data_IF_944862113081
#
_entry.id   IF_944862113081
#
_cell.length_a   1.000
_cell.length_b   1.000
_cell.length_c   1.000
_cell.angle_alpha   90.00
_cell.angle_beta   90.00
_cell.angle_gamma   90.00
#
_symmetry.space_group_name_H-M   'P 1'
#
loop_
_entity.id
_entity.type
_entity.pdbx_description
1 polymer ?
#
# COMPACT_ATOMS: atom_id res chain seq x y z
N UNK A 1 -14.48 -36.26 -22.92
CA UNK A 1 -13.71 -34.96 -24.17
C UNK A 1 -13.16 -34.92 -24.98
N UNK A 2 -13.74 -34.55 -26.02
CA UNK A 2 -12.78 -34.69 -27.55
C UNK A 2 -12.28 -33.42 -27.83
N UNK A 3 -11.02 -33.92 -28.65
CA UNK A 3 -10.29 -32.62 -29.02
C UNK A 3 -9.81 -31.59 -27.85
N UNK A 4 -9.47 -31.66 -26.65
CA UNK A 4 -9.24 -30.44 -26.19
C UNK A 4 -7.89 -30.20 -26.11
N UNK A 5 -8.30 -28.77 -26.09
CA UNK A 5 -7.00 -27.70 -26.93
C UNK A 5 -6.97 -26.68 -25.40
N UNK A 6 -5.81 -26.10 -24.91
CA UNK A 6 -5.36 -25.39 -23.78
C UNK A 6 -5.02 -24.14 -24.37
N UNK A 7 -5.36 -22.58 -24.10
CA UNK A 7 -4.67 -21.72 -23.63
C UNK A 7 -4.07 -21.22 -22.65
N UNK A 8 -3.13 -21.11 -22.39
CA UNK A 8 -2.62 -20.26 -20.85
C UNK A 8 -2.44 -18.53 -21.42
N UNK A 9 -3.33 -17.67 -20.46
CA UNK A 9 -2.76 -16.46 -20.49
C UNK A 9 -2.64 -15.79 -18.94
N UNK A 10 -1.93 -15.17 -18.68
CA UNK A 10 -1.62 -14.14 -17.65
C UNK A 10 -1.87 -13.15 -17.98
N UNK A 11 -2.60 -12.77 -16.49
CA UNK A 11 -3.26 -11.34 -15.99
C UNK A 11 -2.61 -10.46 -15.07
N UNK A 12 -1.46 -10.73 -15.19
CA UNK A 12 -0.17 -9.97 -14.66
C UNK A 12 0.74 -9.18 -15.31
N UNK A 13 1.04 -8.25 -14.60
CA UNK A 13 2.30 -7.34 -15.63
C UNK A 13 4.09 -7.69 -15.76
N UNK A 14 4.23 -8.27 -15.02
CA UNK A 14 5.34 -9.52 -14.59
C UNK A 14 5.48 -10.39 -15.17
N UNK A 15 4.81 -11.13 -16.11
CA UNK A 15 4.47 -12.40 -16.65
C UNK A 15 4.69 -12.84 -18.46
N UNK A 16 4.54 -12.97 -19.23
CA UNK A 16 5.12 -13.07 -20.50
C UNK A 16 4.94 -14.29 -20.50
N UNK A 17 3.92 -15.04 -21.54
CA UNK A 17 3.45 -15.97 -21.90
C UNK A 17 4.06 -16.06 -23.61
N UNK A 18 5.15 -17.31 -23.29
CA UNK A 18 6.25 -17.54 -24.45
C UNK A 18 5.41 -17.75 -25.79
N UNK A 19 5.19 -19.37 -25.17
CA UNK A 19 3.78 -20.29 -25.68
C UNK A 19 2.65 -20.55 -24.59
N UNK A 20 1.57 -20.43 -25.23
CA UNK A 20 0.20 -20.39 -24.47
C UNK A 20 -0.46 -21.15 -25.16
N UNK A 21 0.09 -22.22 -26.03
CA UNK A 21 -0.90 -23.23 -26.62
C UNK A 21 -0.61 -24.61 -26.15
N UNK A 22 -1.76 -25.38 -25.74
CA UNK A 22 -1.54 -27.05 -25.64
C UNK A 22 -2.39 -28.02 -26.23
N UNK A 23 -2.16 -29.04 -26.27
CA UNK A 23 -3.31 -29.98 -26.31
C UNK A 23 -3.08 -31.26 -25.95
N UNK A 24 -4.20 -31.78 -25.14
CA UNK A 24 -4.19 -33.13 -24.64
C UNK A 24 -5.24 -33.98 -25.30
N UNK A 25 -5.71 -33.85 -26.29
CA UNK A 25 -6.56 -34.39 -27.64
C UNK A 25 -7.98 -35.09 -26.55
N UNK A 26 -8.14 -36.56 -27.40
CA UNK A 26 -9.30 -37.04 -26.50
C UNK A 26 -8.84 -37.20 -25.40
N UNK A 27 -9.53 -37.45 -24.35
CA UNK A 27 -10.32 -38.10 -23.31
C UNK A 27 -11.42 -38.52 -23.16
N UNK A 28 -11.39 -39.99 -22.59
CA UNK A 28 -12.21 -41.16 -22.39
C UNK A 28 -12.22 -41.20 -20.89
N UNK A 29 -13.20 -42.12 -20.25
CA UNK A 29 -13.85 -42.15 -19.60
C UNK A 29 -12.97 -43.60 -18.92
N UNK A 30 -12.61 -42.75 -17.40
CA UNK A 30 -11.34 -43.51 -16.86
C UNK A 30 -9.52 -43.30 -17.70
N UNK A 31 -9.49 -42.06 -18.69
CA UNK A 31 -8.46 -41.78 -19.53
C UNK A 31 -7.85 -40.27 -18.73
N UNK A 32 -6.84 -39.84 -19.13
CA UNK A 32 -5.80 -38.30 -18.96
C UNK A 32 -5.73 -38.34 -19.73
N UNK A 33 -5.54 -36.72 -20.19
CA UNK A 33 -5.18 -36.35 -20.98
C UNK A 33 -3.45 -35.44 -20.95
N UNK A 34 -2.86 -35.48 -21.27
CA UNK A 34 -1.11 -34.72 -20.85
C UNK A 34 -1.03 -33.64 -22.07
N UNK A 35 -0.34 -32.61 -21.57
CA UNK A 35 0.46 -31.86 -22.84
C UNK A 35 1.68 -31.98 -22.60
N UNK A 36 2.31 -33.03 -23.25
CA UNK A 36 3.77 -33.57 -22.96
C UNK A 36 4.55 -32.69 -24.16
N UNK A 37 3.91 -32.81 -25.22
CA UNK A 37 4.68 -32.23 -26.75
C UNK A 37 4.77 -30.57 -26.63
N UNK A 38 4.02 -30.02 -26.33
CA UNK A 38 3.62 -28.56 -26.15
C UNK A 38 3.48 -27.85 -25.60
N UNK A 39 4.49 -27.83 -24.36
CA UNK A 39 4.31 -27.38 -22.84
C UNK A 39 4.25 -25.78 -22.70
N UNK A 40 3.36 -25.38 -21.73
CA UNK A 40 3.54 -23.52 -21.78
C UNK A 40 4.89 -23.12 -21.27
N UNK A 41 5.26 -22.32 -22.16
CA UNK A 41 6.35 -21.58 -21.37
C UNK A 41 6.59 -20.10 -21.04
N UNK A 42 6.22 -19.81 -20.15
CA UNK A 42 6.13 -18.84 -19.16
C UNK A 42 7.69 -18.01 -18.70
N UNK A 43 7.72 -16.22 -18.79
CA UNK A 43 8.73 -15.65 -18.71
C UNK A 43 8.06 -14.61 -17.60
N UNK A 44 8.98 -14.91 -16.99
CA UNK A 44 8.86 -13.80 -15.32
C UNK A 44 9.83 -12.48 -15.68
N UNK A 45 9.48 -11.32 -15.72
CA UNK A 45 10.72 -10.20 -15.83
C UNK A 45 11.56 -10.30 -14.98
N UNK A 46 12.67 -10.00 -15.10
CA UNK A 46 13.48 -9.80 -13.66
C UNK A 46 13.28 -8.95 -13.12
N UNK A 47 12.34 -7.87 -13.40
CA UNK A 47 11.93 -6.71 -12.74
C UNK A 47 11.01 -7.39 -11.33
N UNK A 48 10.34 -8.83 -11.59
CA UNK A 48 9.41 -9.30 -10.86
C UNK A 48 10.19 -9.66 -9.28
N UNK A 49 9.27 -9.07 -8.63
CA UNK A 49 9.89 -9.18 -7.06
C UNK A 49 9.79 -10.62 -6.13
N UNK A 50 10.42 -11.02 -5.11
CA UNK A 50 10.29 -12.10 -4.60
C UNK A 50 9.15 -12.49 -4.16
N UNK A 51 8.32 -13.82 -4.39
CA UNK A 51 7.29 -13.69 -3.62
C UNK A 51 5.89 -13.20 -4.23
N UNK A 52 6.45 -12.55 -5.38
CA UNK A 52 5.20 -11.77 -6.46
C UNK A 52 4.22 -13.35 -6.83
N UNK A 53 2.58 -12.89 -6.81
CA UNK A 53 1.79 -13.91 -7.01
C UNK A 53 0.81 -13.82 -8.07
N UNK A 54 1.46 -14.41 -8.80
CA UNK A 54 0.81 -14.16 -10.89
C UNK A 54 0.18 -14.96 -11.02
N UNK A 55 -0.98 -14.27 -11.64
CA UNK A 55 -2.59 -15.07 -11.36
C UNK A 55 -2.61 -15.03 -13.05
N UNK A 56 -3.03 -16.30 -13.59
CA UNK A 56 -3.24 -16.97 -15.39
C UNK A 56 -4.69 -17.58 -15.14
N UNK A 57 -5.03 -17.60 -16.37
CA UNK A 57 -6.10 -17.89 -16.73
C UNK A 57 -5.86 -19.04 -17.96
N UNK A 58 -6.34 -20.41 -17.73
CA UNK A 58 -6.23 -21.77 -19.12
C UNK A 58 -7.93 -21.99 -18.99
N UNK A 59 -7.69 -21.30 -20.68
CA UNK A 59 -8.78 -21.39 -21.39
C UNK A 59 -8.69 -23.22 -22.31
N UNK A 60 -9.95 -23.88 -21.71
CA UNK A 60 -9.61 -25.34 -22.16
C UNK A 60 -11.00 -24.93 -23.35
N UNK A 61 -10.57 -25.84 -24.93
CA UNK A 61 -11.74 -25.58 -26.08
C UNK A 61 -12.01 -27.32 -26.44
N UNK A 62 -12.96 -27.91 -26.02
CA UNK A 62 -13.21 -28.90 -26.51
C UNK A 62 -13.67 -28.86 -28.34
N UNK A 63 -13.84 -29.98 -29.01
CA UNK A 63 -14.10 -30.14 -30.48
C UNK A 63 -15.86 -29.97 -30.56
N UNK A 64 -16.71 -29.93 -29.59
CA UNK A 64 -17.97 -29.23 -29.54
C UNK A 64 -18.42 -27.84 -29.31
N UNK A 65 -17.16 -26.96 -29.49
CA UNK A 65 -17.16 -25.80 -29.26
C UNK A 65 -17.19 -25.32 -27.73
N UNK A 66 -17.57 -26.27 -26.67
CA UNK A 66 -17.49 -25.70 -25.45
C UNK A 66 -16.69 -25.28 -25.12
N UNK A 67 -16.58 -24.11 -24.11
CA UNK A 67 -15.04 -23.66 -23.34
C UNK A 67 -15.80 -23.46 -22.06
N UNK A 68 -14.55 -23.76 -21.18
CA UNK A 68 -13.97 -23.45 -19.94
C UNK A 68 -12.68 -22.84 -19.45
N UNK A 69 -12.67 -22.51 -18.08
CA UNK A 69 -11.99 -22.11 -18.00
C UNK A 69 -11.58 -22.29 -16.29
N UNK A 70 -10.39 -22.46 -16.14
CA UNK A 70 -9.71 -22.16 -14.96
C UNK A 70 -8.87 -21.02 -14.22
N UNK A 71 -9.01 -20.67 -13.30
CA UNK A 71 -8.03 -19.30 -12.98
C UNK A 71 -7.45 -19.79 -11.32
N UNK A 72 -6.12 -20.05 -12.07
CA UNK A 72 -4.94 -20.08 -10.78
C UNK A 72 -4.07 -19.42 -10.71
N UNK A 73 -3.21 -19.13 -9.31
CA UNK A 73 -2.29 -18.75 -8.62
C UNK A 73 -0.21 -18.89 -8.83
N UNK A 74 0.45 -18.62 -9.39
CA UNK A 74 1.76 -19.21 -9.03
C UNK A 74 2.62 -17.85 -8.58
N UNK A 75 3.12 -18.23 -7.45
CA UNK A 75 4.47 -17.94 -6.63
C UNK A 75 5.70 -17.57 -7.44
N UNK A 76 5.99 -16.61 -8.05
CA UNK A 76 7.65 -16.24 -8.10
C UNK A 76 8.27 -16.39 -7.41
N UNK A 77 9.26 -17.29 -7.44
CA UNK A 77 10.50 -16.75 -6.23
C UNK A 77 10.05 -16.89 -4.77
N UNK A 78 10.66 -16.61 -3.69
CA UNK A 78 10.17 -16.68 -2.25
C UNK A 78 10.06 -15.50 -1.95
N UNK A 79 9.05 -14.71 -1.21
CA UNK A 79 9.67 -13.76 -0.35
C UNK A 79 10.33 -14.04 1.04
N UNK A 80 11.30 -12.87 1.21
CA UNK A 80 11.87 -12.61 2.48
C UNK A 80 12.00 -11.55 3.31
N UNK A 81 11.95 -11.64 4.52
CA UNK A 81 12.41 -9.98 4.88
C UNK A 81 13.42 -9.15 4.38
N UNK A 82 13.81 -9.25 3.37
CA UNK A 82 14.73 -8.32 2.50
C UNK A 82 14.30 -7.90 1.30
N UNK A 83 12.33 -8.33 0.93
CA UNK A 83 11.88 -8.60 -0.31
C UNK A 83 10.49 -7.07 0.38
N UNK A 84 10.24 -6.97 -0.67
CA UNK A 84 9.18 -5.77 -0.40
C UNK A 84 7.99 -6.16 0.16
N UNK A 85 7.08 -5.59 0.66
CA UNK A 85 5.49 -5.82 1.11
C UNK A 85 4.88 -5.78 -0.54
N UNK A 86 3.57 -6.59 -0.84
CA UNK A 86 2.99 -6.29 -1.75
C UNK A 86 3.36 -7.16 -3.17
N UNK A 87 2.92 -6.92 -4.43
CA UNK A 87 2.22 -5.74 -4.62
C UNK A 87 0.94 -6.36 -3.79
N UNK A 88 -0.51 -4.97 -3.88
CA UNK A 88 -1.63 -5.15 -3.48
C UNK A 88 -2.74 -5.42 -4.68
N UNK A 89 -3.46 -5.42 -4.68
CA UNK A 89 -4.06 -5.92 -6.46
C UNK A 89 -4.55 -4.80 -7.21
N UNK A 90 -4.34 -3.44 -6.68
CA UNK A 90 -4.11 -2.29 -7.43
C UNK A 90 -3.01 -2.30 -8.12
N UNK A 91 -1.76 -2.45 -7.29
CA UNK A 91 -0.51 -2.51 -7.80
C UNK A 91 0.74 -1.76 -6.88
N UNK A 92 -0.31 -0.97 -5.52
CA UNK A 92 0.95 -0.86 -4.68
C UNK A 92 2.35 -1.85 -3.85
N UNK A 93 3.39 -1.22 -3.72
CA UNK A 93 4.32 -2.19 -2.95
C UNK A 93 4.75 -1.33 -1.61
N UNK A 94 5.18 -1.89 -0.55
CA UNK A 94 5.86 -1.32 0.13
C UNK A 94 7.14 -1.42 0.07
N UNK A 95 8.19 -0.71 0.30
CA UNK A 95 9.56 -0.67 0.76
C UNK A 95 10.57 -0.79 1.81
N UNK A 96 11.20 -1.15 2.21
CA UNK A 96 11.59 -0.73 3.62
C UNK A 96 13.57 -0.49 3.56
N UNK A 97 14.13 -0.33 4.53
CA UNK A 97 15.41 -0.22 4.76
C UNK A 97 16.31 -1.55 4.18
N UNK A 98 15.79 -2.82 4.93
CA UNK A 98 16.01 -3.67 4.68
C UNK A 98 16.03 -4.35 3.20
N UNK A 99 15.37 -3.92 2.08
CA UNK A 99 15.18 -4.18 1.09
C UNK A 99 16.24 -3.30 -0.19
N UNK A 100 17.53 -3.70 0.61
CA UNK A 100 18.72 -2.93 -0.91
C UNK A 100 18.66 -3.59 -2.24
N UNK A 101 18.46 -4.63 -2.20
CA UNK A 101 18.70 -5.38 -3.36
C UNK A 101 17.73 -4.50 -4.58
N UNK A 102 16.68 -3.82 -3.89
CA UNK A 102 15.73 -3.05 -4.94
C UNK A 102 16.27 -1.82 -4.88
N UNK A 103 16.34 -1.17 -6.36
CA UNK A 103 16.09 0.55 -6.35
C UNK A 103 15.39 1.33 -5.47
N UNK A 104 13.83 0.96 -5.51
CA UNK A 104 13.10 1.80 -4.76
C UNK A 104 13.22 1.84 -3.05
N UNK A 105 14.25 1.27 -2.51
CA UNK A 105 13.95 0.74 -1.36
C UNK A 105 14.76 2.17 -0.73
N UNK A 106 13.94 2.77 0.56
CA UNK A 106 13.99 4.42 1.28
C UNK A 106 15.36 4.60 1.88
N UNK A 107 15.97 5.65 1.59
CA UNK A 107 16.96 5.84 2.44
C UNK A 107 16.69 6.77 3.46
N UNK A 108 16.39 6.56 4.58
CA UNK A 108 16.25 7.75 5.85
C UNK A 108 16.83 9.09 6.13
N UNK A 109 16.61 9.96 5.59
CA UNK A 109 16.28 11.64 5.27
C UNK A 109 15.62 12.46 5.72
N UNK A 110 15.09 12.11 7.38
CA UNK A 110 14.58 13.01 8.08
C UNK A 110 14.14 14.73 7.56
N UNK A 111 13.04 14.80 7.77
CA UNK A 111 13.00 16.73 7.21
C UNK A 111 12.05 16.88 8.39
N UNK A 112 12.89 17.90 9.20
CA UNK A 112 12.27 18.41 10.38
C UNK A 112 11.66 19.68 10.12
N UNK A 113 9.95 19.36 10.29
CA UNK A 113 8.75 20.50 10.25
C UNK A 113 8.22 21.69 11.31
N UNK A 114 8.61 21.14 11.84
CA UNK A 114 8.06 21.75 13.66
C UNK A 114 9.15 22.74 13.77
N UNK A 115 8.20 23.83 13.46
CA UNK A 115 8.96 25.38 13.38
C UNK A 115 9.13 25.45 15.24
N UNK A 116 9.00 24.64 15.90
CA UNK A 116 9.35 24.79 17.34
C UNK A 116 10.66 24.13 17.76
N UNK A 117 10.86 23.15 16.70
CA UNK A 117 12.18 22.50 16.42
C UNK A 117 12.74 23.01 15.75
N UNK A 118 12.52 24.04 14.58
CA UNK A 118 13.38 25.17 13.85
C UNK A 118 13.40 24.69 12.38
N UNK A 119 12.09 23.69 12.36
CA UNK A 119 11.18 23.33 10.77
C UNK A 119 10.76 24.59 10.02
N UNK A 120 10.80 24.08 8.86
CA UNK A 120 9.97 25.34 8.22
C UNK A 120 8.07 25.68 8.27
N UNK A 121 7.85 24.21 8.62
CA UNK A 121 6.33 23.73 8.75
C UNK A 121 5.32 25.03 9.54
N UNK A 122 4.17 24.29 9.85
CA UNK A 122 3.04 25.04 10.46
C UNK A 122 1.92 24.12 11.38
N UNK A 123 1.93 24.14 12.76
CA UNK A 123 0.93 23.49 13.42
C UNK A 123 -0.34 23.17 12.60
N UNK A 124 -0.47 22.19 12.10
CA UNK A 124 -2.13 21.68 12.33
C UNK A 124 -3.30 22.13 13.40
N UNK A 125 -3.67 22.99 13.64
CA UNK A 125 -4.62 22.67 15.27
C UNK A 125 -5.73 21.95 15.07
N UNK A 126 -5.26 20.70 16.03
CA UNK A 126 -6.61 19.83 16.07
C UNK A 126 -7.09 19.98 17.36
N UNK A 127 -6.10 19.95 18.43
CA UNK A 127 -6.87 20.43 19.47
C UNK A 127 -6.99 19.05 20.42
N UNK A 128 -6.28 17.90 20.46
CA UNK A 128 -6.69 16.63 20.99
C UNK A 128 -5.55 16.71 22.23
N UNK A 129 -5.57 16.72 23.16
CA UNK A 129 -4.86 17.24 24.54
C UNK A 129 -5.40 16.29 25.52
N UNK A 130 -6.32 14.85 25.38
CA UNK A 130 -6.65 13.82 26.17
C UNK A 130 -7.63 13.19 25.77
N UNK A 131 -8.09 11.87 26.81
CA UNK A 131 -9.17 10.96 26.29
C UNK A 131 -10.21 11.83 26.00
N UNK A 132 -10.53 10.93 25.13
CA UNK A 132 -12.59 11.75 23.83
C UNK A 132 -11.81 12.70 23.74
N UNK A 133 -11.15 13.13 23.47
CA UNK A 133 -10.38 14.57 22.83
C UNK A 133 -10.14 14.26 20.64
N UNK A 134 -10.22 13.28 20.71
CA UNK A 134 -9.92 12.58 19.25
C UNK A 134 -10.04 13.90 18.04
N UNK A 135 -8.97 14.43 17.40
CA UNK A 135 -9.64 15.38 16.41
C UNK A 135 -8.83 15.07 15.00
N UNK A 136 -9.86 15.54 13.97
CA UNK A 136 -9.34 15.08 12.43
C UNK A 136 -9.80 16.72 11.63
N UNK A 137 -8.70 16.93 10.76
CA UNK A 137 -8.76 18.39 9.84
C UNK A 137 -9.19 17.90 8.82
N UNK A 138 -10.15 18.44 8.01
CA UNK A 138 -9.75 18.54 6.25
C UNK A 138 -8.81 19.69 5.81
N UNK A 139 -8.23 19.48 4.84
CA UNK A 139 -7.16 20.70 4.75
C UNK A 139 -7.15 19.98 2.76
N UNK A 140 -6.72 21.01 2.48
CA UNK A 140 -6.59 21.58 1.00
C UNK A 140 -5.06 20.86 0.69
N UNK A 141 -4.92 19.64 -0.38
CA UNK A 141 -3.33 19.68 -0.81
C UNK A 141 -3.52 20.89 -1.56
N UNK A 142 -1.66 20.86 -1.45
CA UNK A 142 -1.29 21.53 -2.81
C UNK A 142 -0.98 21.34 -3.75
N UNK A 143 -1.32 20.13 -4.09
CA UNK A 143 -1.27 19.55 -5.47
C UNK A 143 -2.65 18.70 -5.46
N UNK A 144 -3.19 18.45 -6.77
CA UNK A 144 -3.92 17.33 -7.27
C UNK A 144 -2.90 16.00 -7.05
N UNK A 145 -3.27 14.82 -5.60
CA UNK A 145 -2.82 13.87 -5.77
C UNK A 145 -3.73 12.62 -6.41
N UNK A 146 -3.34 11.63 -6.93
CA UNK A 146 -3.89 10.30 -7.21
C UNK A 146 -3.52 9.41 -6.44
N UNK A 147 -4.37 8.55 -5.60
CA UNK A 147 -4.50 7.67 -4.78
C UNK A 147 -5.53 6.21 -4.73
N UNK A 148 -5.08 5.64 -5.37
CA UNK A 148 -5.77 4.22 -5.99
C UNK A 148 -6.87 4.46 -7.36
N UNK A 149 -5.84 5.11 -8.01
CA UNK A 149 -6.79 5.61 -9.39
C UNK A 149 -7.63 6.64 -9.24
N UNK A 150 -7.77 7.26 -7.77
CA UNK A 150 -8.41 8.30 -7.80
C UNK A 150 -8.03 9.48 -7.79
N UNK A 151 -8.48 10.53 -7.96
CA UNK A 151 -7.73 12.14 -8.13
C UNK A 151 -8.38 12.76 -6.99
N UNK A 152 -7.92 13.22 -6.16
CA UNK A 152 -7.64 14.43 -4.70
C UNK A 152 -7.54 15.54 -4.42
N UNK A 153 -8.09 16.42 -4.14
CA UNK A 153 -7.96 17.93 -3.92
C UNK A 153 -7.88 18.19 -2.55
N UNK A 154 -8.16 17.42 -2.00
CA UNK A 154 -8.25 17.68 -0.15
C UNK A 154 -7.79 15.87 0.78
N UNK A 155 -7.27 16.17 1.91
CA UNK A 155 -7.26 14.62 3.10
C UNK A 155 -7.60 15.63 4.18
N UNK A 156 -7.88 14.54 4.86
CA UNK A 156 -8.38 14.76 6.68
C UNK A 156 -7.14 14.32 7.09
N UNK A 157 -6.70 14.87 8.23
CA UNK A 157 -5.58 13.97 9.04
C UNK A 157 -6.19 14.16 10.01
N UNK A 158 -5.47 13.01 10.78
CA UNK A 158 -5.59 12.63 12.48
C UNK A 158 -4.90 13.02 13.61
N UNK A 159 -4.88 13.12 14.96
CA UNK A 159 -4.07 13.53 16.03
C UNK A 159 -3.63 11.76 15.78
N UNK A 160 -4.01 10.79 15.78
CA UNK A 160 -3.91 9.21 15.62
C UNK A 160 -2.98 9.15 14.66
N UNK A 161 -2.70 9.61 13.84
CA UNK A 161 -1.18 9.53 13.14
C UNK A 161 -1.78 8.61 12.01
N UNK A 162 -2.73 9.08 11.14
CA UNK A 162 -3.57 8.95 9.95
C UNK A 162 -3.97 10.12 9.22
N UNK A 163 -4.49 9.53 7.87
CA UNK A 163 -4.39 10.95 7.07
C UNK A 163 -5.49 9.71 5.85
N UNK A 164 -6.50 10.71 5.67
CA UNK A 164 -7.60 9.86 4.64
C UNK A 164 -7.52 10.79 3.30
N UNK A 165 -7.43 10.00 1.97
CA UNK A 165 -7.89 11.32 0.93
C UNK A 165 -9.02 11.53 0.56
N UNK A 166 -9.60 12.51 1.08
CA UNK A 166 -10.76 13.45 0.45
C UNK A 166 -11.22 13.89 2.48
N UNK A 167 -12.42 14.11 2.23
CA UNK A 167 -13.18 14.36 3.36
C UNK A 167 -13.78 13.28 4.62
N UNK A 168 -13.86 13.08 5.66
CA UNK A 168 -14.03 12.52 6.60
C UNK A 168 -14.24 13.28 8.01
N UNK A 169 -15.64 12.56 8.78
CA UNK A 169 -15.45 13.19 10.48
C UNK A 169 -15.37 11.86 11.22
N UNK A 170 -14.28 11.42 10.78
CA UNK A 170 -13.70 10.20 11.89
C UNK A 170 -12.89 10.83 12.04
N UNK A 171 -12.45 10.07 13.42
CA UNK A 171 -11.33 10.56 14.24
C UNK A 171 -10.83 9.24 15.03
N UNK A 172 -10.45 7.74 14.42
CA UNK A 172 -10.54 6.86 14.99
C UNK A 172 -9.29 6.83 15.33
N UNK A 173 -8.98 6.72 16.94
CA UNK A 173 -7.92 6.14 17.80
C UNK A 173 -7.52 4.48 17.53
N UNK A 174 -8.50 4.06 17.63
CA UNK A 174 -8.47 2.29 17.71
C UNK A 174 -7.95 1.92 16.15
N UNK A 175 -6.82 1.19 16.41
CA UNK A 175 -6.21 0.89 15.25
C UNK A 175 -6.95 -0.99 14.75
N UNK A 176 -6.60 -0.66 13.84
CA UNK A 176 -7.25 -2.24 12.81
C UNK A 176 -6.50 -2.70 11.93
N UNK A 177 -6.64 -4.03 11.18
CA UNK A 177 -5.96 -4.66 10.35
C UNK A 177 -6.12 -3.33 8.99
N UNK A 178 -5.45 -3.60 7.91
CA UNK A 178 -5.26 -2.48 6.57
C UNK A 178 -5.46 -4.08 5.63
N UNK A 179 -6.27 -4.22 4.68
CA UNK A 179 -7.56 -3.40 3.88
C UNK A 179 -8.55 -3.89 5.27
N UNK A 180 -9.74 -2.54 5.82
CA UNK A 180 -10.53 -2.65 6.22
C UNK A 180 -11.65 -1.93 6.81
N UNK A 181 -12.91 -2.03 7.17
CA UNK A 181 -13.76 -0.79 7.55
C UNK A 181 -13.83 -0.69 9.05
N UNK A 182 -12.45 -0.53 9.52
CA UNK A 182 -12.12 0.01 11.14
C UNK A 182 -11.63 1.38 10.92
N UNK A 183 -11.27 1.70 9.83
CA UNK A 183 -10.86 3.54 9.87
C UNK A 183 -11.50 4.25 8.93
N UNK A 184 -11.49 5.33 8.52
CA UNK A 184 -11.50 6.21 7.29
C UNK A 184 -11.18 5.58 6.21
N UNK A 185 -12.04 5.43 4.49
CA UNK A 185 -12.26 4.97 3.82
C UNK A 185 -10.39 5.78 3.38
N UNK A 186 -9.75 5.45 2.02
CA UNK A 186 -8.64 5.96 1.13
C UNK A 186 -7.75 6.32 2.39
N UNK A 187 -7.22 5.31 3.09
CA UNK A 187 -6.48 5.95 4.33
C UNK A 187 -4.80 5.67 3.82
N UNK A 188 -4.27 6.96 4.51
CA UNK A 188 -2.97 6.46 4.57
C UNK A 188 -2.29 6.47 5.70
N UNK A 189 -1.77 5.32 6.92
CA UNK A 189 -1.99 5.39 8.01
C UNK A 189 -0.02 5.12 8.17
N UNK A 190 0.61 6.52 8.43
CA UNK A 190 2.31 6.01 8.87
C UNK A 190 2.30 5.96 10.24
N UNK A 191 1.35 5.69 11.39
CA UNK A 191 1.73 5.20 12.46
C UNK A 191 0.34 5.31 12.87
N UNK A 192 -0.96 4.69 12.97
CA UNK A 192 -2.24 4.56 13.30
C UNK A 192 -2.58 4.22 14.68
N UNK A 193 -2.32 4.84 15.66
CA UNK A 193 -2.62 4.47 17.04
C UNK A 193 -3.10 5.82 18.33
N UNK A 194 -3.15 5.52 19.21
CA UNK A 194 -4.01 6.30 20.54
C UNK A 194 -3.47 7.32 20.58
N UNK A 195 -3.16 9.05 19.95
CA UNK A 195 -1.93 9.44 19.89
C UNK A 195 -2.98 10.99 20.39
N UNK A 196 -2.19 11.47 21.24
CA UNK A 196 -2.74 12.92 22.58
C UNK A 196 -1.47 14.19 21.87
N UNK A 197 -1.95 15.16 21.57
CA UNK A 197 -0.81 16.14 21.74
C UNK A 197 -0.39 16.66 23.09
N UNK A 198 0.76 17.35 22.98
CA UNK A 198 1.06 17.83 24.23
C UNK A 198 1.91 19.21 23.93
N UNK A 199 2.39 19.89 25.17
CA UNK A 199 2.24 21.34 25.12
C UNK A 199 3.59 21.51 24.33
N UNK A 200 4.64 20.29 23.74
CA UNK A 200 5.67 20.51 22.68
C UNK A 200 5.20 19.89 21.42
N UNK A 201 4.36 19.25 21.68
CA UNK A 201 4.10 18.17 19.78
C UNK A 201 2.99 18.42 19.14
N UNK A 202 2.66 17.95 18.29
CA UNK A 202 1.60 18.32 18.18
C UNK A 202 2.01 17.67 16.15
N UNK A 203 0.76 18.09 15.45
CA UNK A 203 0.69 17.89 13.58
C UNK A 203 0.86 18.70 13.15
N UNK A 204 1.78 18.85 12.01
CA UNK A 204 2.75 19.76 11.46
C UNK A 204 2.80 19.48 9.80
N UNK A 205 2.35 20.38 9.50
CA UNK A 205 2.50 20.03 7.69
C UNK A 205 3.19 21.28 6.88
N UNK A 206 4.17 20.67 6.13
CA UNK A 206 4.88 21.52 4.80
C UNK A 206 4.98 21.54 3.73
N UNK A 207 4.73 22.24 2.75
CA UNK A 207 4.95 21.94 1.49
C UNK A 207 6.31 22.69 0.46
N UNK A 208 7.33 21.34 0.75
CA UNK A 208 8.18 21.66 0.23
C UNK A 208 8.61 22.05 -1.29
N UNK A 209 8.29 23.03 -1.84
CA UNK A 209 7.43 23.99 -2.59
C UNK A 209 9.20 23.46 -3.93
N UNK A 210 10.60 22.94 -3.42
CA UNK A 210 11.99 22.89 -4.31
C UNK A 210 11.83 21.50 -4.97
N UNK A 211 11.10 21.00 -3.51
CA UNK A 211 11.13 18.81 -4.31
C UNK A 211 9.84 18.77 -4.84
N UNK A 212 8.88 19.94 -4.73
CA UNK A 212 7.49 18.91 -4.93
C UNK A 212 6.53 17.84 -3.95
N UNK A 213 6.73 17.98 -2.62
CA UNK A 213 6.49 17.48 -2.00
C UNK A 213 5.88 18.04 -0.79
N UNK A 214 4.49 17.14 0.07
CA UNK A 214 3.75 17.44 1.20
C UNK A 214 4.89 16.90 2.37
N UNK A 215 4.68 17.46 2.94
CA UNK A 215 4.98 16.72 4.49
C UNK A 215 4.15 16.63 5.58
N UNK A 216 3.47 15.74 6.32
CA UNK A 216 3.10 15.99 7.63
C UNK A 216 3.64 15.18 8.47
N UNK A 217 4.39 16.08 9.79
CA UNK A 217 4.71 15.35 10.43
C UNK A 217 3.81 15.49 11.91
N UNK A 218 4.27 14.03 12.67
CA UNK A 218 3.44 14.16 13.72
C UNK A 218 4.13 14.17 14.78
N UNK A 219 4.73 15.20 15.30
CA UNK A 219 6.02 15.78 16.28
C UNK A 219 5.68 15.64 18.07
N UNK A 220 6.49 14.48 18.69
CA UNK A 220 6.16 14.32 19.71
C UNK A 220 4.97 14.23 20.42
N UNK A 221 4.23 13.55 19.48
CA UNK A 221 2.87 13.03 20.44
C UNK A 221 2.69 11.85 21.06
N UNK A 222 2.23 12.15 22.03
CA UNK A 222 1.93 11.17 23.16
C UNK A 222 1.13 9.63 22.51
N UNK A 223 1.34 8.34 23.25
CA UNK A 223 0.43 7.58 23.65
C UNK A 223 -0.37 7.40 24.30
N UNK A 224 -1.73 7.43 24.42
CA UNK A 224 -2.71 7.64 25.54
C UNK A 224 -2.30 6.00 26.56
N UNK A 225 -2.18 5.04 25.56
CA UNK A 225 -1.57 4.00 26.64
C UNK A 225 -0.79 3.81 27.73
N UNK A 226 0.69 4.30 26.92
CA UNK A 226 2.60 3.88 27.37
C UNK A 226 2.95 5.24 28.08
N UNK A 227 2.07 6.89 27.50
CA UNK A 227 2.71 7.75 28.13
C UNK A 227 3.76 8.39 27.17
N UNK A 228 4.93 7.23 26.38
CA UNK A 228 5.64 7.77 25.70
C UNK A 228 5.79 8.57 24.63
N UNK A 229 6.31 9.14 23.96
CA UNK A 229 6.39 9.96 22.38
C UNK A 229 6.52 9.46 21.24
N UNK A 230 6.08 9.88 20.37
CA UNK A 230 6.38 9.16 18.99
C UNK A 230 6.29 10.31 17.99
N UNK A 231 7.32 10.06 17.45
CA UNK A 231 7.96 11.12 15.98
C UNK A 231 7.95 10.52 14.79
N UNK A 232 7.49 11.10 13.72
CA UNK A 232 7.10 10.92 12.75
C UNK A 232 6.44 11.05 11.38
N UNK A 233 6.92 10.71 10.39
CA UNK A 233 6.69 11.52 9.34
C UNK A 233 5.40 10.74 7.83
N UNK A 234 5.02 11.45 7.28
CA UNK A 234 4.03 10.79 5.79
C UNK A 234 4.67 11.94 4.75
N UNK A 235 5.69 11.78 3.86
CA UNK A 235 5.73 12.54 2.94
C UNK A 235 5.28 11.99 1.58
N UNK A 236 4.41 12.94 1.10
CA UNK A 236 3.61 12.50 -0.41
C UNK A 236 4.06 13.41 -1.58
N UNK A 237 4.82 12.97 -2.60
CA UNK A 237 5.00 13.52 -3.87
C UNK A 237 3.91 13.91 -4.79
N UNK A 238 4.25 15.00 -5.39
CA UNK A 238 3.26 15.74 -6.61
C UNK A 238 3.82 14.74 -7.72
N UNK A 239 2.31 14.08 -7.70
CA UNK A 239 2.73 13.13 -9.16
C UNK A 239 3.39 13.70 -10.31
N UNK A 240 2.86 15.02 -10.95
CA UNK A 240 3.20 15.25 -11.84
C UNK A 240 4.43 15.89 -12.04
N UNK A 241 5.67 15.95 -10.73
CA UNK A 241 6.85 16.29 -10.71
C UNK A 241 8.26 14.80 -10.27
N UNK A 242 7.05 13.77 -9.60
CA UNK A 242 7.39 12.49 -9.41
C UNK A 242 6.33 11.66 -9.99
N UNK A 243 6.67 11.18 -11.54
CA UNK A 243 5.90 10.48 -11.75
C UNK A 243 6.15 8.92 -11.72
N UNK A 244 5.20 7.99 -11.45
CA UNK A 244 5.51 6.72 -11.32
C UNK A 244 4.49 6.17 -12.04
N UNK A 245 4.06 4.47 -12.88
CA UNK A 245 4.21 4.13 -13.62
C UNK A 245 2.25 4.12 -13.92
N UNK A 246 1.88 3.88 -12.80
CA UNK A 246 0.03 4.19 -12.60
C UNK A 246 0.11 5.43 -12.48
N UNK A 247 0.91 6.87 -12.41
CA UNK A 247 0.37 8.23 -12.23
C UNK A 247 -0.18 8.38 -11.00
N UNK A 248 -0.36 7.43 -10.09
CA UNK A 248 -0.44 7.48 -8.47
C UNK A 248 0.78 7.93 -7.99
N UNK A 249 0.71 9.01 -6.80
CA UNK A 249 1.68 10.17 -6.19
C UNK A 249 2.40 8.59 -5.27
N UNK A 250 4.05 8.81 -5.20
CA UNK A 250 4.18 8.09 -3.95
C UNK A 250 4.15 8.61 -2.73
N UNK A 251 4.72 7.85 -1.74
CA UNK A 251 3.96 7.99 -0.17
C UNK A 251 5.16 7.66 0.60
N UNK A 252 6.50 8.49 1.20
CA UNK A 252 6.78 7.65 1.94
C UNK A 252 7.43 7.74 3.63
N UNK A 253 6.64 7.34 4.05
CA UNK A 253 6.89 6.75 5.69
C UNK A 253 8.26 7.00 6.32
N UNK A 254 8.70 8.27 7.40
CA UNK A 254 9.94 7.79 7.81
C UNK A 254 9.72 8.16 9.46
N UNK A 255 10.81 7.44 10.45
CA UNK A 255 10.25 7.23 12.10
C UNK A 255 11.40 7.67 12.52
N UNK A 256 11.49 8.87 13.47
CA UNK A 256 12.85 9.15 14.19
C UNK A 256 12.67 8.79 15.77
N UNK A 257 11.26 8.30 16.34
CA UNK A 257 11.36 8.01 17.70
C UNK A 257 10.22 7.65 17.50
N UNK A 258 10.01 5.86 18.01
CA UNK A 258 9.02 4.73 17.78
C UNK A 258 9.32 3.88 18.86
N UNK A 259 7.60 3.98 19.94
CA UNK A 259 7.85 2.86 21.01
C UNK A 259 6.66 2.39 21.02
N UNK A 260 6.66 0.73 20.19
CA UNK A 260 6.02 0.02 20.11
C UNK A 260 5.46 -0.82 21.69
N UNK A 261 4.85 0.24 22.46
CA UNK A 261 4.28 -0.06 24.04
C UNK A 261 2.90 -0.51 24.25
N UNK A 262 2.28 -0.59 23.28
CA UNK A 262 0.98 -0.93 23.65
C UNK A 262 0.55 -2.37 22.93
N UNK A 263 0.73 -3.23 23.36
CA UNK A 263 -0.28 -4.57 23.46
C UNK A 263 -1.56 -5.00 23.55
N UNK A 264 -2.71 -3.92 24.03
CA UNK A 264 -3.54 -3.84 24.35
C UNK A 264 -4.28 -3.75 23.39
N UNK A 265 -4.07 -2.78 23.06
CA UNK A 265 -4.79 -2.39 21.16
C UNK A 265 -4.08 -2.65 19.81
N UNK A 266 -2.88 -3.57 20.20
CA UNK A 266 -2.44 -4.29 18.68
C UNK A 266 -1.19 -3.39 18.33
N UNK A 267 -0.90 -2.29 19.39
CA UNK A 267 0.43 -2.08 18.40
C UNK A 267 -0.10 -0.64 17.90
N UNK A 268 0.30 -0.51 16.66
CA UNK A 268 0.03 0.89 15.80
C UNK A 268 -0.08 0.17 14.81
N UNK A 269 -1.33 -0.05 13.53
CA UNK A 269 -1.36 -0.15 12.11
C UNK A 269 -0.27 0.88 11.42
N UNK A 270 0.54 0.08 10.83
CA UNK A 270 1.36 0.88 9.05
C UNK A 270 0.46 0.36 7.80
N UNK A 271 0.20 1.11 6.61
CA UNK A 271 0.03 0.88 5.75
C UNK A 271 -1.09 1.49 5.09
N UNK A 272 -1.28 1.19 4.04
CA UNK A 272 -2.40 2.40 3.23
C UNK A 272 -3.22 1.13 2.35
N UNK A 273 -4.40 1.79 2.28
CA UNK A 273 -5.85 1.27 1.85
C UNK A 273 -6.38 2.02 0.69
N UNK A 274 -7.63 1.20 -0.40
CA UNK A 274 -8.03 1.76 -1.11
C UNK A 274 -9.36 2.22 -0.95
N UNK A 275 -10.04 3.57 -1.15
CA UNK A 275 -11.67 4.18 -0.98
C UNK A 275 -12.75 3.35 -0.76
N UNK A 276 -12.20 1.90 -1.47
CA UNK A 276 -13.60 0.69 -0.91
C UNK A 276 -13.42 0.12 0.07
N UNK A 277 -12.26 0.11 0.95
CA UNK A 277 -11.96 -0.42 1.80
C UNK A 277 -11.42 -1.96 2.10
N UNK A 278 -11.13 -2.67 0.78
CA UNK A 278 -11.48 -4.07 0.17
C UNK A 278 -9.92 -4.19 -0.36
N UNK A 279 -8.96 -3.46 -0.68
CA UNK A 279 -7.70 -3.36 -1.32
C UNK A 279 -6.46 -2.43 -0.84
N UNK A 280 -5.30 -2.80 -0.04
CA UNK A 280 -4.60 -2.21 0.51
C UNK A 280 -2.84 -3.01 0.93
N UNK A 281 -2.20 -1.98 0.81
CA UNK A 281 -0.79 -2.98 1.77
C UNK A 281 -1.02 -2.41 3.35
N UNK A 282 -0.97 -3.55 4.17
CA UNK A 282 -0.08 -3.61 5.36
C UNK A 282 0.85 -4.10 5.67
N UNK A 283 1.83 -2.96 6.39
CA UNK A 283 3.35 -3.71 6.50
C UNK A 283 3.37 -3.52 8.14
#
# INVERSE_FOLDING_TARGET
ALGVTATLTSNTPFVTIQDANGTMGDIVAGGAGENVLDRFTVFADPSTYQGYVASFSLSLTYSDGIEDALEFSVQIGTQSSTDPVGPDLYGYYAFDDTDTNYPDAPSYDWVEIDNTLGGAGEKITLGDFGTFQDRSKVIDLPFEFQYYGRRYTQATICSNGWVAMGSTYLTSYRNWTIPGAGGPDAMIAPFWDDLIETSGGGVFQWYDTAEHRWILEWSEMRSEYSGTTETFQAILYDPAYHPTATGDGAIRFQYMTINLTDPVDGYATVGIENHDQNDGVLY
#
